data_IF_823758053921
#
_entry.id   IF_823758053921
#
_cell.length_a   1.000
_cell.length_b   1.000
_cell.length_c   1.000
_cell.angle_alpha   90.00
_cell.angle_beta   90.00
_cell.angle_gamma   90.00
#
_symmetry.space_group_name_H-M   'P 1'
#
loop_
_entity.id
_entity.type
_entity.pdbx_description
1 polymer ?
#
# COMPACT_ATOMS: atom_id res chain seq x y z
N UNK A 1 18.18 -4.90 8.41
CA UNK A 1 17.15 -4.15 7.47
C UNK A 1 17.61 -4.56 6.08
N UNK A 2 16.48 -4.99 5.71
CA UNK A 2 16.10 -4.94 4.56
C UNK A 2 15.63 -4.45 3.54
N UNK A 3 16.48 -3.83 2.44
CA UNK A 3 15.24 -3.11 1.16
C UNK A 3 15.37 -3.21 -0.20
N UNK A 4 14.35 -3.33 -0.97
CA UNK A 4 14.41 -3.03 -1.97
C UNK A 4 14.58 -1.25 -2.25
N UNK A 5 15.73 -1.29 -2.82
CA UNK A 5 15.69 0.43 -3.07
C UNK A 5 15.23 0.31 -4.89
N UNK A 6 14.73 -0.44 -5.59
CA UNK A 6 14.36 -0.32 -6.60
C UNK A 6 12.85 0.41 -6.37
N UNK A 7 12.57 1.48 -7.01
CA UNK A 7 11.16 2.35 -7.19
C UNK A 7 10.12 1.69 -7.39
N UNK A 8 10.67 0.73 -8.58
CA UNK A 8 9.31 0.58 -9.76
C UNK A 8 9.38 -1.12 -9.54
N UNK A 9 10.36 -2.02 -9.20
CA UNK A 9 10.37 -2.99 -9.64
C UNK A 9 10.55 -4.29 -8.14
N UNK A 10 9.41 -5.15 -8.21
CA UNK A 10 9.36 -6.33 -7.24
C UNK A 10 10.98 -6.79 -7.83
N UNK A 11 11.68 -7.42 -6.82
CA UNK A 11 13.02 -8.25 -6.20
C UNK A 11 12.87 -9.15 -5.66
N UNK A 12 12.60 -10.56 -5.76
CA UNK A 12 13.00 -11.56 -5.12
C UNK A 12 14.21 -12.27 -4.89
N UNK A 13 15.04 -11.91 -3.99
CA UNK A 13 16.30 -12.58 -3.29
C UNK A 13 16.39 -13.20 -2.20
N UNK A 14 17.10 -14.76 -1.95
CA UNK A 14 17.43 -15.46 -1.11
C UNK A 14 18.68 -14.49 -0.39
N UNK A 15 18.29 -14.63 1.02
CA UNK A 15 19.21 -13.87 2.05
C UNK A 15 19.68 -14.67 2.61
N UNK A 16 20.82 -14.86 3.30
CA UNK A 16 21.44 -15.41 4.27
C UNK A 16 21.97 -14.97 5.39
N UNK A 17 21.33 -15.16 6.79
CA UNK A 17 21.49 -14.47 8.08
C UNK A 17 23.32 -15.21 8.52
N UNK A 18 23.70 -14.51 9.16
CA UNK A 18 25.21 -15.45 9.16
C UNK A 18 24.56 -16.10 10.58
N UNK A 19 25.85 -16.90 11.04
CA UNK A 19 25.46 -18.12 12.11
C UNK A 19 25.42 -17.04 13.78
N UNK A 20 26.33 -16.08 13.79
CA UNK A 20 26.29 -15.06 14.82
C UNK A 20 25.03 -14.52 15.29
N UNK A 21 24.19 -14.13 14.53
CA UNK A 21 22.58 -13.71 14.67
C UNK A 21 21.53 -15.03 15.01
N UNK A 22 21.73 -15.77 14.46
CA UNK A 22 20.60 -17.04 14.19
C UNK A 22 20.86 -17.98 15.36
N UNK A 23 22.41 -18.29 16.05
CA UNK A 23 22.90 -19.52 17.15
C UNK A 23 21.90 -18.75 18.24
N UNK A 24 21.00 -19.84 18.72
CA UNK A 24 20.30 -19.23 19.84
C UNK A 24 19.38 -18.25 19.74
N UNK A 25 18.61 -18.16 19.07
CA UNK A 25 18.12 -16.99 18.69
C UNK A 25 16.59 -17.23 18.08
N UNK A 26 15.83 -16.57 18.09
CA UNK A 26 14.97 -16.45 17.30
C UNK A 26 14.74 -15.16 15.94
N UNK A 27 14.14 -16.09 14.42
CA UNK A 27 14.15 -14.82 13.82
C UNK A 27 12.72 -14.27 13.90
N UNK A 28 12.63 -13.08 13.78
CA UNK A 28 11.28 -12.65 13.58
C UNK A 28 11.65 -10.86 12.83
N UNK A 29 10.18 -11.17 12.25
CA UNK A 29 9.99 -9.56 11.65
C UNK A 29 9.61 -8.66 12.26
N UNK A 30 9.71 -7.63 12.37
CA UNK A 30 9.28 -6.12 13.35
C UNK A 30 8.19 -4.94 12.62
N UNK A 31 6.99 -5.09 12.66
CA UNK A 31 6.46 -4.16 11.77
C UNK A 31 6.58 -2.71 12.81
N UNK A 32 7.23 -1.41 12.51
CA UNK A 32 7.67 -0.66 12.59
C UNK A 32 6.51 0.46 13.15
N UNK A 33 5.10 0.17 11.42
CA UNK A 33 4.85 1.08 12.09
C UNK A 33 3.21 0.73 13.10
N UNK A 34 3.06 -0.64 13.10
CA UNK A 34 2.06 -1.32 14.16
C UNK A 34 2.95 -1.75 15.88
N UNK A 35 4.25 -2.13 15.38
CA UNK A 35 4.80 -2.66 16.70
C UNK A 35 5.24 -4.13 16.84
N UNK A 36 4.05 -4.79 16.37
CA UNK A 36 3.55 -6.40 15.90
C UNK A 36 5.34 -7.16 15.15
N UNK A 37 5.55 -8.26 15.96
CA UNK A 37 6.67 -9.00 16.13
C UNK A 37 6.00 -10.04 15.14
N UNK A 38 5.98 -10.95 14.00
CA UNK A 38 6.32 -12.33 13.73
C UNK A 38 7.54 -12.89 13.61
N UNK A 39 7.02 -14.57 13.98
CA UNK A 39 8.14 -15.14 13.95
C UNK A 39 8.82 -15.84 12.76
N UNK A 40 9.69 -15.17 12.01
CA UNK A 40 10.40 -16.24 10.52
C UNK A 40 10.98 -17.12 10.74
N UNK A 41 10.39 -18.42 10.06
CA UNK A 41 11.00 -20.24 9.66
C UNK A 41 12.04 -19.04 8.61
N UNK A 42 13.94 -19.91 9.47
CA UNK A 42 14.30 -19.86 8.58
C UNK A 42 14.91 -21.04 7.77
N UNK A 43 15.40 -21.37 6.80
CA UNK A 43 15.70 -22.41 5.99
C UNK A 43 17.16 -23.15 6.90
N UNK A 44 17.60 -24.42 7.00
CA UNK A 44 18.33 -25.18 8.14
C UNK A 44 19.90 -24.81 7.67
N UNK A 45 19.96 -23.43 6.93
CA UNK A 45 21.10 -23.05 6.68
C UNK A 45 21.27 -21.37 6.67
N UNK A 46 20.33 -21.20 7.48
CA UNK A 46 19.84 -19.90 7.94
C UNK A 46 19.24 -19.23 6.97
N UNK A 47 18.82 -19.36 5.65
CA UNK A 47 18.42 -18.35 4.33
C UNK A 47 17.07 -18.40 4.73
N UNK A 48 16.53 -17.28 3.87
CA UNK A 48 14.89 -17.02 3.57
C UNK A 48 15.18 -16.62 2.40
N UNK A 49 14.07 -16.90 1.81
CA UNK A 49 13.76 -16.21 0.28
C UNK A 49 12.77 -15.15 0.63
N UNK A 50 12.98 -14.30 0.16
CA UNK A 50 12.37 -12.82 0.10
C UNK A 50 11.68 -12.22 -1.04
N UNK A 51 10.28 -11.84 -1.33
CA UNK A 51 9.98 -11.66 -2.53
C UNK A 51 9.27 -9.54 -1.78
N UNK A 52 10.68 -8.94 -2.04
CA UNK A 52 10.09 -7.55 -1.82
C UNK A 52 9.45 -6.69 -3.15
N UNK A 53 8.14 -5.97 -2.91
CA UNK A 53 8.01 -4.72 -3.82
C UNK A 53 8.53 -3.49 -3.97
N UNK A 54 8.63 -2.96 -4.98
CA UNK A 54 8.97 -1.42 -5.07
C UNK A 54 9.01 -0.39 -3.46
N UNK A 55 10.14 -0.17 -3.57
CA UNK A 55 10.48 0.49 -2.19
C UNK A 55 10.05 -0.46 -0.69
N UNK A 56 9.94 -1.57 -0.94
CA UNK A 56 9.43 -2.25 0.22
C UNK A 56 10.67 -2.72 1.00
N UNK A 57 10.70 -2.54 2.58
CA UNK A 57 11.17 -3.11 3.55
C UNK A 57 10.81 -3.82 4.38
N UNK A 58 11.80 -4.78 4.74
CA UNK A 58 11.42 -5.67 6.16
C UNK A 58 12.94 -5.14 7.24
N UNK A 59 12.29 -5.53 8.64
CA UNK A 59 12.96 -5.39 9.83
C UNK A 59 12.87 -6.56 10.79
N UNK A 60 13.88 -6.95 10.12
CA UNK A 60 14.42 -8.17 11.17
C UNK A 60 14.87 -8.41 12.34
N UNK A 61 14.43 -9.01 13.65
CA UNK A 61 15.05 -9.27 14.99
C UNK A 61 15.66 -10.22 15.45
N UNK A 62 16.74 -10.40 15.67
CA UNK A 62 16.93 -11.89 16.42
C UNK A 62 17.30 -11.62 18.11
N UNK A 63 16.49 -12.27 18.63
CA UNK A 63 16.69 -12.35 20.34
C UNK A 63 16.33 -14.01 21.13
N UNK A 64 16.01 -13.76 21.96
CA UNK A 64 15.67 -14.96 22.90
C UNK A 64 14.14 -15.49 22.85
N UNK A 65 13.35 -14.34 23.04
CA UNK A 65 11.89 -13.91 23.08
C UNK A 65 11.40 -14.97 21.46
N UNK A 66 10.43 -15.81 21.15
CA UNK A 66 9.50 -16.39 20.28
C UNK A 66 8.34 -15.73 20.18
N UNK A 67 8.37 -14.97 19.12
CA UNK A 67 6.93 -14.58 18.69
C UNK A 67 6.16 -15.74 18.75
N UNK A 68 4.75 -15.97 19.26
CA UNK A 68 4.01 -16.72 18.51
C UNK A 68 2.95 -16.70 17.60
N UNK A 69 2.65 -16.04 16.57
CA UNK A 69 2.97 -15.63 15.23
C UNK A 69 3.27 -15.75 14.09
N UNK A 70 3.33 -16.49 13.34
CA UNK A 70 4.14 -16.77 12.22
C UNK A 70 3.82 -15.74 11.28
N UNK A 71 5.27 -15.15 10.52
CA UNK A 71 5.20 -14.00 9.63
C UNK A 71 4.90 -15.00 8.27
N UNK A 72 3.91 -14.47 7.54
CA UNK A 72 3.72 -15.04 5.79
C UNK A 72 3.72 -13.87 4.98
N UNK A 73 4.04 -13.97 4.39
CA UNK A 73 4.81 -12.53 3.28
C UNK A 73 3.32 -12.77 2.54
N UNK A 74 2.28 -11.66 2.42
CA UNK A 74 1.57 -11.36 1.44
C UNK A 74 1.42 -11.74 -0.12
N UNK A 75 0.57 -12.62 -0.92
CA UNK A 75 1.24 -12.84 -2.19
C UNK A 75 0.33 -11.54 -2.60
N UNK A 76 1.01 -10.89 -3.93
CA UNK A 76 0.25 -10.06 -4.33
C UNK A 76 -0.81 -10.60 -5.57
N UNK A 77 -0.64 -11.99 -5.78
CA UNK A 77 -1.65 -12.97 -6.69
C UNK A 77 -1.83 -14.01 -6.07
N UNK A 78 -3.29 -14.90 -5.88
CA UNK A 78 -3.64 -15.83 -5.58
C UNK A 78 -4.04 -16.43 -6.60
N UNK A 79 -4.86 -18.02 -6.56
CA UNK A 79 -4.88 -18.95 -7.30
C UNK A 79 -6.30 -17.95 -8.42
N UNK A 80 -6.99 -17.62 -7.82
CA UNK A 80 -8.15 -17.20 -8.50
C UNK A 80 -8.18 -15.46 -8.43
N UNK A 81 -7.93 -14.53 -9.04
CA UNK A 81 -7.94 -13.39 -8.97
C UNK A 81 -8.91 -12.50 -9.85
N UNK A 82 -9.86 -11.78 -9.33
CA UNK A 82 -10.63 -10.60 -9.49
C UNK A 82 -10.39 -9.18 -9.75
N UNK A 83 -10.73 -9.18 -11.12
CA UNK A 83 -10.55 -7.08 -11.64
C UNK A 83 -11.64 -6.63 -10.75
N UNK A 84 -11.14 -5.58 -9.55
CA UNK A 84 -12.61 -5.01 -9.08
C UNK A 84 -11.86 -3.66 -9.95
N UNK A 85 -12.05 -3.39 -10.91
CA UNK A 85 -11.86 -1.81 -11.29
C UNK A 85 -13.34 -0.83 -11.96
N UNK A 86 -14.45 -1.85 -11.99
CA UNK A 86 -15.22 -0.89 -12.73
C UNK A 86 -16.38 -0.12 -11.37
N UNK A 87 -17.38 0.53 -11.69
CA UNK A 87 -18.29 0.82 -11.15
C UNK A 87 -18.30 1.37 -9.66
N UNK A 88 -16.92 2.15 -9.54
CA UNK A 88 -16.64 2.75 -7.97
C UNK A 88 -17.39 4.35 -8.49
N UNK A 89 -17.85 4.56 -7.40
CA UNK A 89 -18.16 5.84 -6.71
C UNK A 89 -17.29 6.35 -5.91
N UNK A 90 -16.47 8.15 -6.55
CA UNK A 90 -15.68 8.97 -5.81
C UNK A 90 -15.71 10.33 -5.26
N UNK A 91 -15.67 10.60 -4.37
CA UNK A 91 -15.92 11.92 -3.69
C UNK A 91 -14.53 12.34 -3.53
N UNK A 92 -13.89 13.49 -4.14
CA UNK A 92 -12.58 14.05 -4.42
C UNK A 92 -13.39 15.41 -2.99
N UNK A 93 -12.07 15.63 -2.03
CA UNK A 93 -12.14 16.69 -1.80
C UNK A 93 -11.02 17.21 -1.33
N UNK A 94 -11.00 18.51 -1.56
CA UNK A 94 -9.55 19.56 -2.15
C UNK A 94 -9.13 20.21 -1.04
N UNK A 95 -7.68 19.64 -0.78
CA UNK A 95 -6.95 20.26 0.30
C UNK A 95 -6.72 22.00 0.81
N UNK A 96 -7.46 22.42 -0.41
CA UNK A 96 -7.58 23.90 0.07
C UNK A 96 -8.68 24.59 0.53
N UNK A 97 -9.64 24.49 0.34
CA UNK A 97 -10.94 24.72 0.52
C UNK A 97 -12.08 23.55 1.13
N UNK A 98 -11.40 22.40 0.63
CA UNK A 98 -12.45 21.32 1.38
C UNK A 98 -13.85 21.44 0.87
N UNK A 99 -13.82 21.41 -0.41
CA UNK A 99 -14.78 21.40 -1.73
C UNK A 99 -14.86 19.71 -2.12
N UNK A 100 -16.00 19.69 -1.67
CA UNK A 100 -16.37 18.22 -2.43
C UNK A 100 -16.99 18.39 -3.60
N UNK A 101 -16.40 17.62 -4.63
CA UNK A 101 -16.85 16.78 -5.62
C UNK A 101 -17.61 15.39 -5.87
N UNK A 102 -18.06 14.54 -6.16
CA UNK A 102 -18.54 12.98 -6.33
C UNK A 102 -18.57 12.86 -7.89
N UNK A 103 -18.00 12.00 -8.32
CA UNK A 103 -17.83 11.44 -9.49
C UNK A 103 -18.02 10.03 -9.95
N UNK A 104 -19.25 9.47 -10.45
CA UNK A 104 -19.41 7.92 -10.88
C UNK A 104 -18.06 7.22 -11.74
N UNK A 105 -17.50 6.48 -11.77
CA UNK A 105 -16.28 6.24 -12.11
C UNK A 105 -16.66 4.24 -13.07
N UNK A 106 -16.88 4.52 -14.37
CA UNK A 106 -17.16 3.42 -14.66
C UNK A 106 -16.23 2.52 -14.48
N UNK A 107 -14.84 3.00 -14.76
CA UNK A 107 -13.75 2.34 -14.60
C UNK A 107 -12.54 3.14 -13.54
N UNK A 108 -11.69 2.72 -12.67
CA UNK A 108 -10.60 3.45 -12.28
C UNK A 108 -9.53 3.70 -13.03
N UNK A 109 -9.38 5.17 -13.12
CA UNK A 109 -8.16 6.16 -13.55
C UNK A 109 -7.70 6.84 -13.24
N UNK A 110 -6.20 7.20 -13.80
CA UNK A 110 -5.49 8.25 -13.36
C UNK A 110 -6.16 9.53 -13.39
N UNK A 111 -5.64 10.05 -12.49
CA UNK A 111 -6.38 11.33 -11.96
C UNK A 111 -5.42 12.51 -13.20
N UNK A 112 -4.46 12.13 -13.67
CA UNK A 112 -3.42 13.00 -14.63
C UNK A 112 -3.92 12.41 -16.28
N UNK A 113 -5.42 11.20 -16.29
CA UNK A 113 -6.16 11.54 -17.61
C UNK A 113 -7.28 12.18 -17.40
N UNK A 114 -7.74 12.71 -16.03
CA UNK A 114 -8.85 13.37 -16.50
C UNK A 114 -8.75 14.63 -16.08
N UNK A 115 -8.80 15.77 -16.90
CA UNK A 115 -8.66 16.70 -16.92
C UNK A 115 -8.99 18.40 -16.42
N UNK A 116 -10.36 17.31 -15.32
CA UNK A 116 -10.40 18.50 -14.17
C UNK A 116 -9.92 17.89 -12.86
N UNK A 117 -9.13 16.96 -13.13
CA UNK A 117 -8.46 16.55 -11.54
C UNK A 117 -7.22 16.18 -11.30
N UNK A 118 -6.10 17.10 -13.30
CA UNK A 118 -4.72 16.85 -13.70
C UNK A 118 -4.19 17.92 -12.61
N UNK A 119 -4.71 18.92 -11.44
CA UNK A 119 -4.25 19.73 -10.70
C UNK A 119 -4.58 19.71 -9.21
N UNK A 120 -5.83 18.38 -8.89
CA UNK A 120 -5.88 17.84 -7.77
C UNK A 120 -4.87 17.52 -6.63
N UNK A 121 -5.32 17.92 -5.54
CA UNK A 121 -4.62 17.51 -4.19
C UNK A 121 -5.28 17.90 -3.34
N UNK A 122 -5.83 16.72 -2.70
CA UNK A 122 -6.43 16.44 -1.13
C UNK A 122 -6.86 14.85 -0.57
N UNK A 123 -8.05 14.77 -0.47
CA UNK A 123 -8.18 13.08 -0.04
C UNK A 123 -9.33 12.96 -1.43
N UNK A 124 -9.51 11.46 -1.88
CA UNK A 124 -10.48 10.97 -2.43
C UNK A 124 -10.63 9.75 -1.99
N UNK A 125 -11.91 9.60 -1.68
CA UNK A 125 -12.45 8.21 -0.99
C UNK A 125 -13.48 7.56 -2.60
N UNK A 126 -12.75 6.62 -2.45
CA UNK A 126 -13.07 5.45 -3.52
C UNK A 126 -14.33 4.63 -2.62
N UNK A 127 -15.32 4.03 -3.38
CA UNK A 127 -16.51 3.27 -2.90
C UNK A 127 -17.07 1.98 -3.69
N UNK A 128 -17.01 1.10 -3.44
CA UNK A 128 -17.53 -0.11 -4.04
C UNK A 128 -18.13 -1.04 -3.49
N UNK A 129 -18.54 -2.08 -4.28
CA UNK A 129 -19.54 -3.39 -3.63
C UNK A 129 -18.91 -4.80 -3.91
N UNK A 130 -17.99 -5.30 -2.79
CA UNK A 130 -18.06 -7.05 -3.36
C UNK A 130 -18.63 -7.78 -2.65
N UNK A 131 -19.25 -8.87 -3.95
CA UNK A 131 -19.85 -9.98 -3.46
C UNK A 131 -18.66 -11.13 -3.25
N UNK A 132 -19.05 -12.16 -2.39
CA UNK A 132 -17.96 -13.19 -2.34
C UNK A 132 -18.93 -14.45 -1.31
N UNK A 133 -18.14 -15.35 -1.81
CA UNK A 133 -19.10 -16.74 -0.97
C UNK A 133 -17.62 -16.97 0.06
N UNK A 134 -16.42 -17.34 -0.34
CA UNK A 134 -15.68 -17.62 0.18
C UNK A 134 -14.58 -17.08 0.60
N UNK A 135 -14.48 -16.17 2.02
CA UNK A 135 -13.06 -14.83 2.50
C UNK A 135 -11.95 -15.50 2.88
N UNK A 136 -11.58 -16.55 2.91
CA UNK A 136 -10.69 -17.36 3.29
C UNK A 136 -9.15 -17.05 2.62
N UNK A 137 -8.14 -15.98 2.96
CA UNK A 137 -6.96 -16.20 2.66
C UNK A 137 -7.04 -14.76 1.49
N UNK A 138 -8.05 -14.62 1.77
CA UNK A 138 -8.59 -12.92 0.56
C UNK A 138 -7.39 -12.17 1.04
N UNK A 139 -7.44 -11.23 -0.23
CA UNK A 139 -6.18 -10.09 -0.23
C UNK A 139 -6.86 -9.18 -0.96
N UNK A 140 -6.59 -7.81 -0.66
CA UNK A 140 -7.27 -6.70 -1.82
C UNK A 140 -5.58 -6.35 -1.85
N UNK A 141 -5.49 -6.05 -3.46
CA UNK A 141 -4.02 -5.00 -3.92
C UNK A 141 -4.62 -3.90 -5.03
N UNK A 142 -4.60 -2.71 -4.17
CA UNK A 142 -4.48 -1.47 -4.63
C UNK A 142 -3.88 -1.51 -5.82
N UNK A 143 -3.16 -2.15 -6.24
CA UNK A 143 -2.02 -1.68 -7.14
C UNK A 143 -0.96 -0.36 -6.96
N UNK A 144 -1.14 0.35 -8.12
CA UNK A 144 -0.39 1.88 -8.12
C UNK A 144 -1.03 2.81 -7.30
N UNK A 145 -0.86 3.03 -5.92
CA UNK A 145 -1.27 4.48 -5.58
C UNK A 145 0.04 5.48 -5.21
N UNK A 146 -0.51 6.39 -5.96
CA UNK A 146 0.46 7.44 -4.76
C UNK A 146 -0.07 8.58 -3.99
N UNK A 147 0.66 8.39 -2.82
CA UNK A 147 0.12 8.81 -1.75
C UNK A 147 -0.14 7.75 -0.84
N UNK A 148 -1.14 8.48 0.35
CA UNK A 148 -1.60 7.54 1.95
C UNK A 148 -2.62 6.89 1.47
N UNK A 149 -2.37 5.68 1.46
CA UNK A 149 -4.13 4.56 1.12
C UNK A 149 -4.65 4.20 2.31
N UNK A 150 -5.91 4.29 2.77
CA UNK A 150 -6.37 3.75 3.88
C UNK A 150 -7.87 2.27 3.65
N UNK A 151 -7.68 1.12 3.75
CA UNK A 151 -8.90 0.47 3.76
C UNK A 151 -9.71 0.37 4.58
N UNK A 152 -10.97 0.34 3.75
CA UNK A 152 -11.95 0.23 5.17
C UNK A 152 -12.95 -1.07 4.30
N UNK A 153 -12.92 -2.00 4.58
CA UNK A 153 -14.10 -3.24 4.52
C UNK A 153 -15.63 -3.26 5.52
N UNK A 154 -16.70 -2.78 5.36
CA UNK A 154 -18.29 -2.83 5.99
C UNK A 154 -17.98 -1.71 6.74
N UNK A 155 -17.01 -0.93 7.05
CA UNK A 155 -16.74 0.33 8.10
C UNK A 155 -15.37 -0.16 9.00
N UNK A 156 -15.19 -0.95 8.80
CA UNK A 156 -14.37 -0.95 9.32
C UNK A 156 -12.64 -1.30 8.44
N UNK A 157 -11.26 -0.60 9.31
CA UNK A 157 -10.26 -0.02 8.76
C UNK A 157 -9.70 -1.80 8.74
N UNK A 158 -8.76 -1.56 7.68
CA UNK A 158 -7.68 -2.94 7.58
C UNK A 158 -6.24 -2.51 7.88
N UNK A 159 -6.12 -0.76 8.11
CA UNK A 159 -5.21 -0.23 8.36
C UNK A 159 -5.02 0.97 7.39
N UNK A 160 -3.78 1.55 7.06
CA UNK A 160 -3.13 2.24 6.33
C UNK A 160 -1.84 1.88 5.70
N UNK A 161 -1.61 2.60 4.51
CA UNK A 161 -0.72 1.90 3.86
C UNK A 161 0.28 3.18 2.93
N UNK A 162 1.20 4.11 2.89
CA UNK A 162 1.63 5.48 2.55
C UNK A 162 3.36 4.48 1.99
N UNK A 163 3.70 3.51 1.73
CA UNK A 163 4.89 3.03 0.68
C UNK A 163 4.66 1.48 0.36
N UNK A 164 5.73 0.79 -0.44
CA UNK A 164 5.50 -0.68 -0.71
C UNK A 164 4.14 -0.79 -1.57
N UNK A 165 3.72 -2.03 -1.19
CA UNK A 165 2.92 -2.73 -2.18
C UNK A 165 1.77 -2.49 -1.15
N UNK A 166 0.52 -2.03 -2.14
CA UNK A 166 -0.66 -1.67 -1.73
C UNK A 166 -1.92 -3.00 -1.05
N UNK A 167 -1.12 -4.02 -0.38
CA UNK A 167 -1.70 -5.28 -0.53
C UNK A 167 -2.26 -5.25 0.86
N UNK A 168 -3.71 -5.63 1.87
CA UNK A 168 -4.51 -6.01 2.56
C UNK A 168 -4.81 -6.82 2.24
N UNK A 169 -4.40 -7.85 3.71
CA UNK A 169 -4.99 -8.94 4.17
C UNK A 169 -6.95 -8.66 4.82
N UNK A 170 -7.77 -8.92 3.79
CA UNK A 170 -9.26 -8.51 4.51
C UNK A 170 -10.39 -9.85 4.97
N UNK A 171 -9.73 -11.19 5.00
CA UNK A 171 -10.42 -12.63 5.16
C UNK A 171 -11.31 -12.40 6.11
N UNK A 172 -10.79 -11.43 7.30
CA UNK A 172 -11.21 -11.12 8.76
C UNK A 172 -12.21 -9.97 8.91
N UNK A 173 -12.27 -9.37 7.62
CA UNK A 173 -13.46 -8.42 7.90
C UNK A 173 -14.45 -8.20 6.86
N UNK A 174 -14.22 -9.72 5.80
CA UNK A 174 -15.26 -9.50 5.27
C UNK A 174 -16.46 -10.70 5.23
N UNK A 175 -17.28 -10.72 5.22
CA UNK A 175 -18.63 -11.71 5.25
C UNK A 175 -19.03 -12.31 3.84
N UNK A 176 -19.52 -13.34 3.97
CA UNK A 176 -20.37 -13.64 3.00
C UNK A 176 -21.43 -13.18 2.24
N UNK A 177 -21.36 -13.33 1.12
CA UNK A 177 -22.37 -12.39 0.61
C UNK A 177 -21.82 -10.99 -0.14
N UNK A 178 -22.56 -9.92 0.35
CA UNK A 178 -21.97 -8.50 -0.28
C UNK A 178 -21.42 -7.65 0.76
N UNK A 179 -20.08 -7.42 0.64
CA UNK A 179 -19.33 -6.52 1.31
C UNK A 179 -19.45 -4.92 0.89
N UNK A 180 -19.12 -3.94 1.30
CA UNK A 180 -18.62 -2.41 1.30
C UNK A 180 -16.91 -2.73 1.11
N UNK A 181 -16.66 -1.85 0.54
CA UNK A 181 -15.28 -1.59 0.06
C UNK A 181 -15.18 -0.29 0.32
N UNK A 182 -14.25 0.82 0.75
CA UNK A 182 -14.14 2.20 0.52
C UNK A 182 -12.46 1.78 0.47
N UNK A 183 -11.88 2.93 -0.63
CA UNK A 183 -10.34 3.42 -0.08
C UNK A 183 -10.46 4.79 -0.14
N UNK A 184 -9.45 5.48 0.76
CA UNK A 184 -9.61 6.61 1.17
C UNK A 184 -7.60 6.63 0.32
N UNK A 185 -7.65 7.60 -0.24
CA UNK A 185 -6.41 8.10 -0.81
C UNK A 185 -6.27 9.55 -0.31
N UNK A 186 -4.67 9.77 0.28
CA UNK A 186 -4.68 11.49 0.64
C UNK A 186 -3.44 11.83 -0.48
N UNK A 187 -3.54 12.27 -1.43
CA UNK A 187 -2.81 12.69 -2.49
C UNK A 187 -1.40 13.73 -2.09
N UNK A 188 -0.47 13.89 -2.74
CA UNK A 188 0.54 15.06 -2.18
C UNK A 188 0.07 15.89 -2.71
N UNK A 189 0.78 17.49 -2.23
CA UNK A 189 0.08 18.61 -2.50
C UNK A 189 0.89 19.36 -3.76
N UNK A 190 1.80 17.98 -4.87
CA UNK A 190 2.38 18.40 -5.71
C UNK A 190 1.95 18.79 -7.01
N UNK A 191 0.53 18.43 -7.26
CA UNK A 191 -0.39 18.51 -8.44
C UNK A 191 -1.03 20.12 -8.38
N UNK A 192 -1.53 20.16 -6.53
CA UNK A 192 -2.01 21.73 -6.77
C UNK A 192 -0.85 22.72 -6.65
N UNK A 193 0.33 22.43 -6.46
CA UNK A 193 1.54 23.38 -6.48
C UNK A 193 1.82 23.45 -7.74
N UNK A 194 1.75 22.71 -8.65
CA UNK A 194 1.86 22.88 -10.39
C UNK A 194 0.90 23.86 -10.84
N UNK A 195 -0.30 23.68 -10.63
CA UNK A 195 -1.45 24.95 -10.51
C UNK A 195 -1.35 26.04 -10.54
N UNK A 196 -0.08 26.47 -9.45
CA UNK A 196 0.49 27.73 -8.93
C UNK A 196 1.28 28.86 -9.72
N UNK A 197 1.07 29.16 -11.13
CA UNK A 197 1.66 29.49 -11.70
C UNK A 197 2.21 30.64 -11.56
N UNK A 198 1.72 32.03 -10.69
CA UNK A 198 2.09 33.34 -10.22
C UNK A 198 2.59 33.04 -8.75
N UNK A 199 2.69 31.92 -8.36
CA UNK A 199 3.72 31.65 -7.20
C UNK A 199 4.97 31.51 -6.99
N UNK A 200 5.91 32.24 -7.05
CA UNK A 200 7.69 32.02 -6.88
C UNK A 200 7.79 31.01 -6.32
N UNK A 201 7.46 30.90 -5.03
CA UNK A 201 7.94 29.38 -4.07
C UNK A 201 7.09 28.10 -4.85
N UNK A 202 6.32 28.34 -4.95
CA UNK A 202 5.21 26.97 -5.60
C UNK A 202 6.46 26.49 -7.22
N UNK A 203 6.81 27.52 -8.10
CA UNK A 203 7.32 27.36 -8.92
C UNK A 203 9.00 27.17 -8.93
N UNK A 204 9.63 27.64 -7.67
CA UNK A 204 10.58 26.85 -7.55
C UNK A 204 10.94 25.38 -7.02
N UNK A 205 9.70 25.04 -6.36
CA UNK A 205 9.59 23.91 -5.86
C UNK A 205 9.23 22.93 -7.12
N UNK A 206 8.49 23.56 -8.11
CA UNK A 206 8.05 22.59 -9.31
C UNK A 206 9.18 22.12 -10.48
N UNK A 207 9.71 23.34 -10.66
CA UNK A 207 10.98 23.70 -11.25
C UNK A 207 12.33 22.90 -11.41
N UNK A 208 12.69 23.17 -9.96
CA UNK A 208 13.91 23.17 -9.42
C UNK A 208 14.60 21.87 -8.93
N UNK A 209 14.03 20.74 -9.03
CA UNK A 209 14.49 19.47 -8.70
C UNK A 209 13.25 18.24 -9.20
N UNK A 210 12.46 17.94 -9.89
CA UNK A 210 11.29 17.13 -10.12
C UNK A 210 11.26 16.80 -11.72
N UNK A 211 12.07 17.61 -12.62
CA UNK A 211 11.81 16.62 -14.03
C UNK A 211 12.62 15.43 -13.95
N UNK A 212 13.15 15.17 -13.09
CA UNK A 212 13.47 13.52 -13.32
C UNK A 212 12.99 12.79 -12.00
N UNK A 213 12.00 12.93 -11.22
CA UNK A 213 11.82 12.57 -9.98
C UNK A 213 10.12 12.02 -11.02
N UNK A 214 9.72 10.89 -11.12
CA UNK A 214 8.89 10.27 -11.47
C UNK A 214 7.85 10.49 -9.96
N UNK A 215 6.50 11.43 -10.38
CA UNK A 215 5.87 11.29 -9.21
C UNK A 215 4.93 10.10 -9.34
#
# INVERSE_FOLDING_TARGET
FIVNSHLHESRTTRVRFSAGLTRRRHCSVWDPETGERKRVILDPDGSLLLDLGPAGSLLFAFDREESEEEWRPLAETGRDTHLLDRGWSAEFRHCRDGSVKEVMMDRLTDLKEMPEFVYFSGSVTYRNRLECTDTAGMVLNLGKVYGTSELRINGVSCGVKWYGRRIFSIEEYLKPGMNTVEVEVTTSMGNYMKSLTDNPVAQYWTNAGTKDQPL
#
